data_IF_473385769830
#
_entry.id   IF_473385769830
#
_cell.length_a   1.000
_cell.length_b   1.000
_cell.length_c   1.000
_cell.angle_alpha   90.00
_cell.angle_beta   90.00
_cell.angle_gamma   90.00
#
_symmetry.space_group_name_H-M   'P 1'
#
loop_
_entity.id
_entity.type
_entity.pdbx_description
1 polymer ?
#
# COMPACT_ATOMS: atom_id res chain seq x y z
N UNK A 1 7.72 -2.01 19.35
CA UNK A 1 8.62 -1.78 18.92
C UNK A 1 9.54 -0.23 19.55
N UNK A 2 8.95 0.07 20.76
CA UNK A 2 9.49 1.19 21.72
C UNK A 2 10.26 0.26 22.29
N UNK A 3 10.35 -1.26 23.08
CA UNK A 3 11.16 -1.92 23.23
C UNK A 3 12.00 -2.50 22.36
N UNK A 4 11.75 -2.16 21.46
CA UNK A 4 13.24 -3.17 20.49
C UNK A 4 14.19 -1.59 19.95
N UNK A 5 13.38 -0.19 20.00
CA UNK A 5 14.16 1.16 20.35
C UNK A 5 14.95 1.24 21.27
N UNK A 6 14.28 0.84 22.13
CA UNK A 6 15.19 0.93 23.72
C UNK A 6 16.10 0.06 23.62
N UNK A 7 15.88 -1.15 23.22
CA UNK A 7 17.26 -2.33 23.21
C UNK A 7 18.37 -2.18 22.31
N UNK A 8 17.95 -1.00 21.26
CA UNK A 8 18.92 -0.25 20.13
C UNK A 8 19.67 0.50 20.92
N UNK A 9 18.79 1.36 21.26
CA UNK A 9 19.68 1.92 22.26
C UNK A 9 20.83 1.45 23.17
N UNK A 10 20.13 0.73 24.11
CA UNK A 10 21.07 0.10 24.99
C UNK A 10 22.45 -1.03 24.62
N UNK A 11 22.27 -1.19 23.48
CA UNK A 11 23.25 -2.05 22.42
C UNK A 11 24.09 -0.98 21.92
N UNK A 12 23.95 0.27 21.98
CA UNK A 12 24.66 1.52 21.12
C UNK A 12 24.72 1.42 20.17
N UNK A 13 23.29 1.24 19.51
CA UNK A 13 23.24 0.88 17.94
C UNK A 13 22.85 2.15 17.92
N UNK A 14 23.41 2.90 16.58
CA UNK A 14 23.04 4.27 16.62
C UNK A 14 21.25 4.51 15.60
N UNK A 15 20.39 5.14 16.20
CA UNK A 15 18.99 4.88 15.85
C UNK A 15 18.56 6.54 16.28
N UNK A 16 17.34 6.79 15.42
CA UNK A 16 17.27 8.53 15.80
C UNK A 16 16.13 8.34 16.88
N UNK A 17 16.35 9.40 17.30
CA UNK A 17 15.91 9.51 19.29
C UNK A 17 14.10 8.93 19.56
N UNK A 18 13.50 9.34 18.08
CA UNK A 18 12.05 9.27 18.10
C UNK A 18 11.90 8.17 17.19
N UNK A 19 11.49 7.00 17.37
CA UNK A 19 10.92 5.93 16.30
C UNK A 19 9.43 6.44 16.34
N UNK A 20 9.24 6.79 14.70
CA UNK A 20 8.19 6.67 13.71
C UNK A 20 8.34 5.81 12.76
N UNK A 21 7.24 4.76 12.30
CA UNK A 21 7.38 3.59 11.31
C UNK A 21 6.60 4.82 9.77
N UNK A 22 5.84 5.49 9.94
CA UNK A 22 5.73 6.63 8.93
C UNK A 22 6.89 7.19 8.92
N UNK A 23 7.97 7.67 9.02
CA UNK A 23 9.05 8.59 8.70
C UNK A 23 10.29 7.81 8.70
N UNK A 24 10.10 6.30 8.49
CA UNK A 24 11.53 5.62 8.33
C UNK A 24 10.95 4.81 7.03
N UNK A 25 9.67 4.30 6.61
CA UNK A 25 9.21 3.62 5.72
C UNK A 25 8.20 4.16 4.99
N UNK A 26 7.20 5.35 5.46
CA UNK A 26 6.39 5.94 4.96
C UNK A 26 6.79 7.08 3.97
N UNK A 27 6.26 7.09 2.54
CA UNK A 27 6.06 8.27 1.81
C UNK A 27 5.30 8.82 1.50
N UNK A 28 5.56 10.01 1.71
CA UNK A 28 4.23 11.12 1.70
C UNK A 28 3.74 10.89 0.91
N UNK A 29 4.40 10.77 -0.84
CA UNK A 29 3.66 10.76 -1.76
C UNK A 29 2.56 9.42 -1.97
N UNK A 30 2.77 8.36 -1.16
CA UNK A 30 1.88 7.20 -1.18
C UNK A 30 0.98 7.31 -0.36
N UNK A 31 1.48 8.12 0.75
CA UNK A 31 0.49 8.04 2.00
C UNK A 31 -0.81 8.94 1.71
N UNK A 32 -0.81 10.27 0.79
CA UNK A 32 -1.78 10.83 0.02
C UNK A 32 -2.65 10.17 -0.66
N UNK A 33 -1.78 8.98 -1.54
CA UNK A 33 -3.01 8.36 -1.97
C UNK A 33 -3.63 7.24 -1.43
N UNK A 34 -3.34 6.95 -0.23
CA UNK A 34 -3.79 6.01 0.53
C UNK A 34 -5.12 6.58 1.02
N UNK A 35 -4.85 7.75 1.31
CA UNK A 35 -5.89 8.94 1.60
C UNK A 35 -6.61 8.60 1.06
N UNK A 36 -6.38 9.41 -0.47
CA UNK A 36 -7.37 9.45 -1.38
C UNK A 36 -8.12 8.34 -1.76
N UNK A 37 -7.96 7.38 -1.64
CA UNK A 37 -8.02 5.28 -1.56
C UNK A 37 -9.14 5.11 -0.99
N UNK A 38 -9.08 6.31 0.21
CA UNK A 38 -10.30 6.29 1.36
C UNK A 38 -9.58 5.72 2.92
N UNK A 39 -8.51 5.33 2.97
CA UNK A 39 -7.56 5.18 4.18
C UNK A 39 -7.84 6.50 5.35
N UNK A 40 -8.17 6.14 6.52
CA UNK A 40 -8.29 7.44 7.65
C UNK A 40 -7.09 7.64 7.49
N UNK A 41 -6.82 9.11 8.17
CA UNK A 41 -5.75 10.11 8.26
C UNK A 41 -5.04 9.76 9.94
N UNK A 42 -5.43 8.65 10.49
CA UNK A 42 -4.71 8.41 11.48
C UNK A 42 -3.49 7.59 11.54
N UNK A 43 -2.74 7.66 12.33
CA UNK A 43 -1.57 7.25 12.41
C UNK A 43 -1.54 5.33 12.53
N UNK A 44 -2.20 5.11 12.90
CA UNK A 44 -2.55 3.35 13.09
C UNK A 44 -2.74 3.25 11.89
N UNK A 45 -4.06 3.77 11.05
CA UNK A 45 -4.28 3.53 9.75
C UNK A 45 -3.08 3.29 8.64
N UNK A 46 -2.47 4.41 8.83
CA UNK A 46 -1.39 5.29 8.01
C UNK A 46 0.42 3.61 8.55
N UNK A 47 0.31 3.17 9.80
CA UNK A 47 1.30 2.55 9.89
C UNK A 47 0.36 0.95 9.64
N UNK A 48 -0.56 0.43 9.42
CA UNK A 48 -0.95 -0.36 8.74
C UNK A 48 -1.08 -0.21 7.02
N UNK A 49 -1.21 0.57 6.73
CA UNK A 49 -0.88 0.42 4.95
C UNK A 49 0.49 0.60 4.75
N UNK A 50 1.57 0.95 5.70
CA UNK A 50 2.54 0.87 5.40
C UNK A 50 2.71 -0.52 5.71
N UNK A 51 2.92 -1.34 6.77
CA UNK A 51 2.87 -2.69 7.15
C UNK A 51 2.08 -3.89 5.66
N UNK A 52 1.22 -3.40 4.92
CA UNK A 52 0.18 -3.86 4.02
C UNK A 52 1.41 -3.63 2.86
N UNK A 53 2.02 -2.87 2.63
CA UNK A 53 2.81 -2.11 1.37
C UNK A 53 4.03 -3.17 1.04
N UNK A 54 4.76 -3.13 2.33
CA UNK A 54 5.89 -3.37 2.47
C UNK A 54 6.15 -4.90 3.07
N UNK A 55 5.35 -4.93 3.32
CA UNK A 55 4.83 -7.21 3.91
C UNK A 55 5.99 -7.69 2.99
N UNK A 56 6.59 -9.01 3.36
CA UNK A 56 6.69 -10.07 1.96
C UNK A 56 5.54 -10.76 2.45
N UNK A 57 5.20 -11.22 3.38
CA UNK A 57 4.08 -12.18 3.54
C UNK A 57 2.92 -11.29 2.95
N UNK A 58 1.69 -12.19 2.61
CA UNK A 58 0.29 -11.48 2.37
C UNK A 58 -0.35 -11.03 3.48
N UNK A 59 -0.94 -10.06 3.62
CA UNK A 59 -1.99 -8.89 4.56
C UNK A 59 -3.61 -9.60 4.41
N UNK A 60 -3.71 -10.20 5.70
CA UNK A 60 -4.72 -10.75 6.97
C UNK A 60 -5.05 -9.64 7.41
N UNK A 61 -6.79 -9.10 6.67
CA UNK A 61 -6.56 -7.64 7.54
C UNK A 61 -8.10 -8.12 7.99
N UNK A 62 -7.89 -7.69 9.27
CA UNK A 62 -8.90 -7.90 10.10
C UNK A 62 -10.11 -6.73 10.07
N UNK A 63 -11.06 -6.75 9.24
CA UNK A 63 -11.97 -5.58 9.05
C UNK A 63 -13.57 -5.62 9.08
N UNK A 64 -13.89 -5.93 10.29
CA UNK A 64 -14.89 -6.00 11.13
C UNK A 64 -15.81 -4.66 9.98
N UNK A 65 -15.67 -3.89 9.71
CA UNK A 65 -16.16 -2.75 9.18
C UNK A 65 -16.09 -1.99 7.77
N UNK A 66 -15.33 -3.27 6.94
CA UNK A 66 -14.97 -2.87 5.71
C UNK A 66 -13.95 -1.82 5.15
N UNK A 67 -13.12 -0.99 6.06
CA UNK A 67 -12.73 -0.15 6.06
C UNK A 67 -11.42 -0.14 4.95
N UNK A 68 -10.46 -1.57 5.17
CA UNK A 68 -9.26 -1.69 4.97
C UNK A 68 -10.25 -2.46 3.47
N UNK A 69 -11.31 -3.15 3.11
CA UNK A 69 -11.86 -3.95 2.03
C UNK A 69 -12.22 -2.29 0.93
N UNK A 70 -12.74 -1.37 1.47
CA UNK A 70 -13.09 -0.06 0.67
C UNK A 70 -11.63 0.67 0.31
N UNK A 71 -10.71 0.44 1.20
CA UNK A 71 -9.58 1.44 1.04
C UNK A 71 -8.83 0.40 -0.36
N UNK A 72 -8.31 -0.96 -0.19
CA UNK A 72 -7.81 -1.72 -1.21
C UNK A 72 -8.46 -1.54 -2.67
N UNK A 73 -9.74 -1.68 -2.44
CA UNK A 73 -10.82 -1.74 -3.68
C UNK A 73 -10.57 -0.55 -4.70
N UNK A 74 -10.18 0.49 -3.78
CA UNK A 74 -10.02 2.01 -4.37
C UNK A 74 -8.68 2.10 -5.20
N UNK A 75 -7.70 1.63 -4.17
CA UNK A 75 -5.97 1.34 -4.37
C UNK A 75 -5.82 1.30 -5.49
N UNK A 76 -6.26 -0.43 -5.69
CA UNK A 76 -6.27 -1.45 -6.74
C UNK A 76 -7.37 -0.95 -8.05
N UNK A 77 -8.18 0.14 -8.20
CA UNK A 77 -9.22 0.35 -9.13
C UNK A 77 -8.74 0.10 -10.49
N UNK A 78 -7.55 0.79 -10.90
CA UNK A 78 -6.31 1.01 -11.93
C UNK A 78 -5.69 -0.43 -12.69
N UNK A 79 -5.22 -0.95 -11.47
CA UNK A 79 -4.90 -2.09 -11.56
C UNK A 79 -5.50 -3.74 -12.20
N UNK A 80 -7.31 -3.27 -11.84
CA UNK A 80 -8.33 -4.54 -12.59
C UNK A 80 -8.47 -5.39 -11.49
N UNK A 81 -8.44 -5.18 -9.85
CA UNK A 81 -8.46 -5.82 -8.86
C UNK A 81 -9.79 -7.03 -9.46
N UNK A 82 -9.88 -8.54 -9.25
CA UNK A 82 -10.58 -9.24 -8.75
C UNK A 82 -11.22 -9.50 -7.27
N UNK A 83 -12.07 -9.71 -6.68
CA UNK A 83 -12.64 -9.84 -5.89
C UNK A 83 -13.44 -11.24 -5.93
N UNK A 84 -12.99 -11.96 -4.74
CA UNK A 84 -13.69 -13.17 -4.44
C UNK A 84 -13.80 -13.72 -3.53
N UNK A 85 -14.77 -14.49 -2.93
CA UNK A 85 -15.05 -15.73 -1.32
C UNK A 85 -14.46 -16.97 -1.89
N UNK A 86 -14.09 -17.71 -0.63
CA UNK A 86 -12.97 -18.97 -0.93
C UNK A 86 -14.72 -19.90 -1.43
N UNK A 87 -15.85 -19.48 -0.47
CA UNK A 87 -16.47 -20.18 -0.98
C UNK A 87 -17.33 -20.19 -2.35
N UNK A 88 -17.23 -19.49 -3.12
CA UNK A 88 -16.99 -19.25 -4.86
C UNK A 88 -16.87 -20.79 -5.29
N UNK A 89 -17.92 -21.07 -6.09
CA UNK A 89 -17.09 -22.34 -6.77
C UNK A 89 -16.30 -21.53 -7.98
N UNK A 90 -16.53 -20.23 -8.30
CA UNK A 90 -15.85 -19.86 -9.21
C UNK A 90 -13.81 -19.71 -9.10
N UNK A 91 -13.72 -19.72 -7.65
CA UNK A 91 -12.30 -19.44 -6.71
C UNK A 91 -11.22 -19.72 -7.71
N UNK A 92 -11.14 -20.62 -7.79
CA UNK A 92 -9.63 -21.78 -7.53
C UNK A 92 -9.59 -21.11 -9.54
N UNK A 93 -10.56 -21.14 -10.10
CA UNK A 93 -10.42 -20.21 -11.53
C UNK A 93 -10.02 -18.89 -11.55
N UNK A 94 -10.62 -18.08 -10.90
CA UNK A 94 -10.70 -16.58 -10.65
C UNK A 94 -9.01 -16.71 -10.04
N UNK A 95 -8.37 -17.30 -9.27
CA UNK A 95 -7.10 -17.49 -8.71
C UNK A 95 -6.11 -17.78 -9.66
N UNK A 96 -6.23 -18.75 -10.54
CA UNK A 96 -5.60 -19.03 -11.38
C UNK A 96 -5.18 -17.72 -12.44
N UNK A 97 -6.14 -17.67 -13.15
CA UNK A 97 -6.46 -16.19 -14.12
C UNK A 97 -5.27 -15.39 -13.42
N UNK A 98 -5.92 -15.20 -12.37
CA UNK A 98 -5.35 -13.74 -11.46
C UNK A 98 -3.65 -14.03 -11.55
N UNK A 99 -3.27 -14.89 -11.44
CA UNK A 99 -1.76 -15.46 -10.88
C UNK A 99 -1.07 -15.12 -12.59
N UNK A 100 -1.89 -15.86 -13.29
CA UNK A 100 -1.17 -15.88 -14.79
C UNK A 100 -0.88 -14.43 -15.45
N UNK A 101 -1.99 -13.32 -15.44
CA UNK A 101 -1.87 -12.47 -15.37
C UNK A 101 -1.34 -10.88 -14.92
N UNK A 102 -1.27 -11.44 -13.66
CA UNK A 102 -0.85 -10.62 -12.25
C UNK A 102 -1.87 -9.82 -11.75
N UNK A 103 -2.66 -10.20 -11.98
CA UNK A 103 -4.07 -8.79 -11.53
C UNK A 103 -3.96 -9.34 -9.86
N UNK A 104 -4.00 -8.24 -9.35
CA UNK A 104 -4.47 -8.13 -8.08
C UNK A 104 -5.64 -9.21 -7.74
N UNK A 105 -5.51 -9.83 -5.89
CA UNK A 105 -6.67 -10.36 -6.12
C UNK A 105 -6.90 -9.96 -4.43
N UNK A 106 -8.73 -10.22 -4.15
CA UNK A 106 -8.86 -9.86 -2.76
C UNK A 106 -10.12 -10.96 -2.52
N UNK A 107 -9.41 -11.62 -1.45
CA UNK A 107 -10.56 -12.88 -0.77
C UNK A 107 -11.17 -11.85 0.55
N UNK A 108 -12.67 -12.39 -0.04
CA UNK A 108 -13.39 -11.70 1.36
C UNK A 108 -13.65 -12.84 1.90
N UNK A 109 -13.86 -12.16 3.08
CA UNK A 109 -14.58 -13.11 4.96
C UNK A 109 -13.73 -14.45 4.79
N UNK A 110 -12.50 -14.37 4.78
CA UNK A 110 -11.57 -15.52 5.53
C UNK A 110 -12.29 -16.07 6.72
N UNK A 111 -12.08 -17.12 7.18
CA UNK A 111 -12.80 -17.40 8.34
C UNK A 111 -11.19 -17.52 8.77
N UNK A 112 -11.04 -18.23 10.14
CA UNK A 112 -10.01 -18.96 10.69
C UNK A 112 -9.20 -20.04 10.22
N UNK A 113 -9.99 -20.96 9.66
CA UNK A 113 -8.91 -21.27 8.78
C UNK A 113 -8.85 -21.13 7.57
N UNK A 114 -7.62 -21.49 6.53
CA UNK A 114 -7.07 -20.96 4.88
C UNK A 114 -7.17 -22.61 4.24
N UNK A 115 -7.60 -22.10 3.65
CA UNK A 115 -7.99 -23.46 2.37
C UNK A 115 -6.41 -23.96 1.95
N UNK A 116 -6.08 -25.15 2.24
CA UNK A 116 -4.46 -25.46 2.47
C UNK A 116 -3.95 -25.30 0.59
N UNK A 117 -5.00 -25.28 -0.53
CA UNK A 117 -4.68 -25.10 -1.58
C UNK A 117 -4.46 -24.01 -2.23
N UNK A 118 -4.15 -23.00 -1.06
CA UNK A 118 -3.38 -21.50 -1.11
C UNK A 118 -2.20 -21.70 -0.54
N UNK A 119 -1.87 -22.75 -0.15
CA UNK A 119 -0.47 -22.83 0.95
C UNK A 119 0.68 -22.22 -0.24
N UNK A 120 0.52 -22.84 -1.37
CA UNK A 120 1.67 -22.59 -2.52
C UNK A 120 1.53 -21.08 -2.66
N UNK A 121 0.83 -20.62 -2.76
CA UNK A 121 0.58 -19.16 -3.03
C UNK A 121 1.02 -18.40 -1.76
N UNK A 122 0.65 -18.86 -0.40
CA UNK A 122 0.57 -17.96 0.72
C UNK A 122 2.05 -17.82 1.09
N UNK A 123 2.78 -19.01 0.99
CA UNK A 123 3.99 -19.06 1.29
C UNK A 123 5.22 -18.84 0.45
N UNK A 124 4.48 -18.13 -0.96
CA UNK A 124 5.35 -18.11 -1.97
C UNK A 124 6.15 -19.14 -2.90
N UNK A 125 6.07 -20.41 -2.73
CA UNK A 125 6.94 -21.86 -3.14
C UNK A 125 6.29 -21.62 -4.46
N UNK A 126 7.32 -20.95 -5.15
CA UNK A 126 7.24 -20.31 -6.67
C UNK A 126 8.41 -21.41 -7.20
N UNK A 127 8.47 -22.17 -8.61
CA UNK A 127 10.14 -22.85 -8.75
C UNK A 127 9.51 -22.39 -10.77
N UNK A 128 10.56 -22.49 -10.94
CA UNK A 128 11.30 -22.34 -12.36
C UNK A 128 10.98 -23.55 -13.05
N UNK A 129 10.29 -23.38 -14.14
CA UNK A 129 9.87 -24.39 -15.09
C UNK A 129 10.27 -23.54 -16.73
N UNK A 130 11.03 -23.66 -17.26
CA UNK A 130 11.09 -23.38 -18.88
C UNK A 130 11.72 -22.17 -18.98
N UNK A 131 12.16 -21.48 -17.92
CA UNK A 131 12.42 -20.22 -17.69
C UNK A 131 11.40 -19.01 -17.32
N UNK A 132 9.74 -19.74 -16.74
CA UNK A 132 8.51 -19.24 -16.58
C UNK A 132 8.75 -19.69 -15.03
N UNK A 133 8.23 -18.39 -13.91
CA UNK A 133 7.91 -19.00 -12.97
C UNK A 133 6.59 -19.79 -12.81
N UNK A 134 6.64 -20.67 -11.79
CA UNK A 134 5.16 -21.10 -11.57
C UNK A 134 5.16 -21.29 -9.91
N UNK A 135 3.47 -21.47 -9.95
CA UNK A 135 3.61 -22.39 -8.23
C UNK A 135 2.74 -23.09 -8.46
N UNK A 136 2.28 -24.09 -7.46
CA UNK A 136 1.48 -25.30 -7.09
C UNK A 136 0.57 -24.49 -6.36
N UNK A 137 -0.71 -24.78 -7.04
CA UNK A 137 -2.22 -24.99 -6.54
C UNK A 137 -2.97 -26.42 -6.39
N UNK A 138 -2.35 -26.64 -5.00
CA UNK A 138 -3.23 -28.50 -4.89
C UNK A 138 -2.25 -29.22 -5.86
N UNK A 139 -3.13 -29.37 -6.83
CA UNK A 139 -2.69 -30.99 -7.52
C UNK A 139 -2.22 -30.09 -9.48
N UNK A 140 -2.87 -28.60 -9.19
CA UNK A 140 -2.74 -27.85 -9.94
C UNK A 140 -0.84 -27.02 -10.36
N UNK A 141 -0.60 -26.82 -11.91
CA UNK A 141 0.71 -26.53 -11.54
C UNK A 141 -0.15 -24.76 -12.46
N UNK A 142 0.14 -23.61 -12.15
CA UNK A 142 -0.18 -22.76 -12.91
C UNK A 142 1.18 -21.47 -13.08
N UNK A 143 1.22 -20.71 -13.76
CA UNK A 143 2.33 -19.68 -14.25
C UNK A 143 1.85 -18.32 -13.12
N UNK A 144 3.26 -17.73 -12.72
CA UNK A 144 2.98 -17.25 -11.50
C UNK A 144 3.98 -15.72 -12.09
N UNK A 145 3.31 -14.93 -12.37
CA UNK A 145 3.63 -13.50 -12.30
C UNK A 145 3.59 -12.71 -11.65
N UNK A 146 4.85 -12.40 -11.59
CA UNK A 146 6.06 -11.25 -10.36
C UNK A 146 4.83 -10.35 -9.40
N UNK A 147 3.92 -9.41 -10.35
CA UNK A 147 3.24 -8.47 -10.37
C UNK A 147 1.93 -8.61 -9.57
N UNK A 148 1.79 -9.93 -9.08
CA UNK A 148 0.65 -10.87 -8.88
C UNK A 148 0.78 -10.23 -7.26
N UNK A 149 -0.42 -9.29 -6.74
CA UNK A 149 -0.72 -9.08 -5.39
C UNK A 149 -1.91 -10.13 -4.55
N UNK A 150 -1.79 -10.37 -3.33
CA UNK A 150 -3.04 -11.16 -3.06
C UNK A 150 -2.98 -10.16 -1.94
N UNK A 151 -4.57 -9.88 -1.14
CA UNK A 151 -5.39 -9.85 -0.14
C UNK A 151 -6.04 -10.25 0.36
N UNK A 152 -5.92 -10.55 1.66
CA UNK A 152 -7.22 -11.38 2.55
C UNK A 152 -7.80 -10.23 3.49
N UNK A 153 -9.13 -10.41 3.19
CA UNK A 153 -9.77 -9.64 4.66
C UNK A 153 -11.32 -10.68 5.43
N UNK A 154 -10.80 -10.53 6.98
CA UNK A 154 -11.90 -11.39 7.73
C UNK A 154 -12.99 -10.27 8.09
N UNK A 155 -14.43 -10.53 8.43
CA UNK A 155 -15.02 -9.87 9.04
C UNK A 155 -15.39 -9.86 10.77
N UNK A 156 -14.17 -11.14 10.73
CA UNK A 156 -14.38 -11.79 12.54
C UNK A 156 -13.44 -10.43 13.44
N UNK A 157 -14.38 -10.23 14.00
CA UNK A 157 -13.54 -8.97 14.84
C UNK A 157 -12.45 -9.83 15.78
N UNK A 158 -12.50 -10.79 16.60
CA UNK A 158 -11.41 -11.23 17.21
C UNK A 158 -11.18 -12.78 16.99
N UNK A 159 -10.73 -13.00 15.20
CA UNK A 159 -10.75 -14.42 15.34
C UNK A 159 -9.54 -15.06 16.05
N UNK A 160 -9.93 -16.12 16.34
CA UNK A 160 -8.68 -17.04 16.86
C UNK A 160 -8.17 -18.02 15.89
N UNK A 161 -6.70 -17.15 15.69
CA UNK A 161 -6.05 -17.39 14.30
C UNK A 161 -4.90 -18.42 14.55
N UNK A 162 -4.98 -19.76 14.64
CA UNK A 162 -3.81 -20.77 14.61
C UNK A 162 -2.33 -20.46 14.63
N UNK A 163 -1.19 -20.97 15.03
CA UNK A 163 0.16 -20.37 14.80
C UNK A 163 0.27 -20.64 13.18
N UNK A 164 -0.08 -22.16 12.38
CA UNK A 164 0.04 -22.02 10.94
C UNK A 164 -0.33 -21.06 10.27
N UNK A 165 -1.86 -20.07 10.59
CA UNK A 165 -2.07 -19.44 9.58
C UNK A 165 -1.12 -18.10 9.91
N UNK A 166 -0.62 -17.61 11.17
CA UNK A 166 0.56 -16.64 11.76
C UNK A 166 1.75 -16.87 10.82
N UNK A 167 2.12 -18.08 10.21
CA UNK A 167 3.39 -17.67 9.61
C UNK A 167 3.38 -17.78 8.35
N UNK A 168 1.94 -18.46 7.47
CA UNK A 168 2.01 -17.86 6.87
C UNK A 168 1.63 -16.78 5.90
N UNK A 169 0.73 -15.83 6.59
CA UNK A 169 0.37 -14.98 6.43
C UNK A 169 0.85 -13.58 7.47
N UNK A 170 0.62 -12.13 7.14
CA UNK A 170 0.66 -10.95 8.29
C UNK A 170 -0.22 -10.48 8.35
N UNK A 171 -1.32 -10.94 9.74
CA UNK A 171 -2.42 -10.39 10.60
C UNK A 171 -2.64 -9.41 10.94
N UNK A 172 -2.96 -8.73 10.50
CA UNK A 172 -3.20 -6.64 10.36
C UNK A 172 -4.85 -6.63 11.07
N UNK A 173 -4.16 -5.45 11.70
CA UNK A 173 -5.65 -5.50 12.69
C UNK A 173 -6.35 -3.48 12.08
N UNK A 174 -7.05 -3.88 11.08
CA UNK A 174 -7.99 -2.97 10.34
C UNK A 174 -9.46 -2.09 11.41
N UNK A 175 -9.82 -2.71 12.75
CA UNK A 175 -10.37 -2.31 13.32
C UNK A 175 -10.74 -1.00 14.08
N UNK A 176 -11.35 -0.21 13.82
CA UNK A 176 -11.00 1.30 13.52
C UNK A 176 -11.02 1.71 14.97
N UNK A 177 -9.98 2.77 15.06
CA UNK A 177 -9.78 2.94 16.60
C UNK A 177 -10.81 4.00 17.00
N UNK A 178 -10.69 4.74 18.23
CA UNK A 178 -11.69 5.25 18.41
C UNK A 178 -11.15 6.94 17.84
N UNK A 179 -10.30 7.28 17.96
CA UNK A 179 -9.70 8.21 17.48
C UNK A 179 -10.42 8.75 15.84
N UNK A 180 -9.88 7.17 15.22
CA UNK A 180 -10.16 7.08 13.57
C UNK A 180 -11.53 7.38 13.40
N UNK A 181 -12.62 6.73 14.29
CA UNK A 181 -14.06 6.99 14.54
C UNK A 181 -14.47 8.53 14.61
N UNK A 182 -13.39 9.47 15.58
CA UNK A 182 -14.59 10.82 15.89
C UNK A 182 -13.47 11.21 14.42
N UNK A 183 -12.40 11.55 14.16
CA UNK A 183 -12.45 11.89 13.06
C UNK A 183 -12.64 12.17 11.71
N UNK A 184 -13.48 10.41 11.44
CA UNK A 184 -14.54 10.30 10.43
C UNK A 184 -16.03 10.95 10.64
N UNK A 185 -16.37 11.48 12.06
CA UNK A 185 -17.95 11.33 11.97
C UNK A 185 -17.48 13.08 12.26
N UNK A 186 -16.87 13.79 12.74
CA UNK A 186 -15.75 15.38 12.18
C UNK A 186 -16.19 15.60 10.87
N UNK A 187 -15.42 14.68 9.95
CA UNK A 187 -15.13 15.02 8.66
C UNK A 187 -17.00 15.15 8.37
N UNK A 188 -17.70 14.14 8.52
CA UNK A 188 -19.16 14.21 8.13
C UNK A 188 -19.99 15.20 8.45
N UNK A 189 -19.40 15.47 9.81
CA UNK A 189 -20.47 16.73 10.68
C UNK A 189 -20.09 18.10 9.72
N UNK A 190 -18.12 18.34 9.50
CA UNK A 190 -18.01 18.99 8.36
C UNK A 190 -18.99 19.39 7.65
N UNK A 191 -18.57 18.28 6.90
CA UNK A 191 -19.50 18.03 5.38
C UNK A 191 -20.96 18.18 5.46
N UNK A 192 -21.79 18.32 6.39
CA UNK A 192 -22.69 19.10 6.58
C UNK A 192 -23.16 19.93 6.53
N UNK A 193 -22.47 20.26 8.15
CA UNK A 193 -22.82 21.55 8.36
C UNK A 193 -22.25 22.63 8.11
N UNK A 194 -20.93 22.25 7.07
CA UNK A 194 -20.22 23.86 6.07
C UNK A 194 -19.09 23.08 5.13
N UNK A 195 -20.43 22.59 4.13
CA UNK A 195 -19.82 22.12 2.88
C UNK A 195 -19.32 22.68 2.14
N UNK A 196 -18.95 24.16 2.17
CA UNK A 196 -17.88 25.23 1.66
C UNK A 196 -16.49 24.93 2.02
N UNK A 197 -16.67 24.76 3.18
CA UNK A 197 -15.08 24.21 3.79
C UNK A 197 -14.32 22.93 3.19
N UNK A 198 -15.28 21.68 3.07
CA UNK A 198 -15.27 20.43 2.38
C UNK A 198 -14.76 20.40 1.05
N UNK A 199 -15.63 21.55 0.34
CA UNK A 199 -15.40 21.56 -1.22
C UNK A 199 -14.03 22.45 -1.35
N UNK A 200 -13.86 23.77 -0.09
CA UNK A 200 -12.29 24.02 -0.25
C UNK A 200 -11.24 22.93 0.09
N UNK A 201 -11.43 22.70 0.68
CA UNK A 201 -10.35 21.59 1.41
C UNK A 201 -10.46 20.65 0.48
N UNK A 202 -10.96 19.95 -0.56
CA UNK A 202 -11.09 19.21 -1.43
C UNK A 202 -10.57 19.86 -2.46
N UNK A 203 -10.76 20.44 -3.08
CA UNK A 203 -10.14 21.49 -3.87
C UNK A 203 -7.96 21.76 -3.79
N UNK A 204 -8.32 22.18 -2.72
CA UNK A 204 -6.54 22.26 -1.97
C UNK A 204 -5.66 21.04 -1.90
N UNK A 205 -6.64 19.72 -2.10
CA UNK A 205 -6.23 18.06 -1.87
C UNK A 205 -6.19 17.87 -3.33
N UNK A 206 -6.75 18.09 -4.42
CA UNK A 206 -6.83 18.14 -5.48
C UNK A 206 -5.37 19.15 -6.46
N UNK A 207 -5.64 20.34 -6.01
CA UNK A 207 -3.88 21.05 -5.98
C UNK A 207 -3.52 20.83 -5.82
N UNK A 208 -3.01 20.20 -4.70
CA UNK A 208 -1.62 19.80 -3.70
C UNK A 208 -1.30 18.27 -4.46
N UNK A 209 -2.27 17.73 -4.99
CA UNK A 209 -2.13 16.79 -5.96
C UNK A 209 -1.59 16.58 -7.29
N UNK A 210 -2.17 17.64 -7.65
CA UNK A 210 -1.17 18.14 -8.82
C UNK A 210 -0.01 19.06 -8.83
N UNK A 211 0.15 19.61 -8.10
CA UNK A 211 1.43 20.47 -7.52
C UNK A 211 2.51 19.01 -7.27
N UNK A 212 2.02 18.32 -6.27
CA UNK A 212 2.88 17.31 -5.87
C UNK A 212 3.79 16.65 -7.49
N UNK A 213 2.70 16.06 -8.00
CA UNK A 213 3.10 15.78 -9.39
C UNK A 213 3.80 16.24 -10.26
N UNK A 214 3.80 17.29 -10.48
CA UNK A 214 4.57 18.78 -11.30
C UNK A 214 6.33 18.71 -10.32
N UNK A 215 6.01 18.59 -9.12
CA UNK A 215 7.74 18.71 -8.09
C UNK A 215 8.24 17.61 -8.85
N UNK A 216 7.90 16.55 -9.13
CA UNK A 216 8.35 15.13 -8.85
C UNK A 216 9.07 14.59 -10.33
N UNK A 217 8.12 15.49 -10.91
CA UNK A 217 8.16 15.63 -12.39
C UNK A 217 9.38 16.35 -12.96
N UNK A 218 10.01 17.28 -12.28
CA UNK A 218 10.92 18.44 -12.24
C UNK A 218 11.76 17.85 -11.41
N UNK A 219 11.81 17.20 -10.48
CA UNK A 219 12.95 16.38 -10.04
C UNK A 219 13.35 15.08 -11.10
N UNK A 220 12.80 14.71 -11.22
CA UNK A 220 12.81 13.65 -11.84
C UNK A 220 14.04 14.27 -13.70
N UNK A 221 13.41 15.39 -14.09
CA UNK A 221 14.00 15.82 -15.42
C UNK A 221 15.22 16.53 -14.68
N UNK A 222 15.50 17.09 -13.89
CA UNK A 222 16.46 17.73 -13.38
C UNK A 222 17.57 16.17 -13.23
N UNK A 223 17.44 14.84 -12.72
CA UNK A 223 18.25 14.18 -12.38
C UNK A 223 18.30 13.72 -13.69
N UNK A 224 17.89 13.25 -14.54
CA UNK A 224 18.03 12.93 -15.94
C UNK A 224 18.78 13.76 -17.18
N UNK A 225 18.75 15.30 -17.04
CA UNK A 225 19.69 16.29 -17.30
C UNK A 225 20.71 16.53 -16.77
N UNK A 226 20.93 16.09 -14.94
CA UNK A 226 22.44 16.05 -14.46
C UNK A 226 23.09 14.64 -14.97
N UNK A 227 22.46 13.91 -15.37
CA UNK A 227 22.94 12.10 -15.81
C UNK A 227 23.24 12.26 -17.21
N UNK A 228 22.70 12.99 -18.01
CA UNK A 228 23.12 13.11 -19.44
C UNK A 228 24.61 14.39 -19.79
N UNK A 229 24.25 15.11 -18.87
CA UNK A 229 25.40 16.32 -18.84
C UNK A 229 26.43 16.33 -18.34
N UNK A 230 26.96 15.07 -18.04
CA UNK A 230 28.17 14.44 -16.81
C UNK A 230 29.18 15.46 -16.48
N UNK A 231 29.82 15.61 -17.28
CA UNK A 231 31.18 16.91 -16.92
C UNK A 231 30.92 17.75 -17.56
N UNK A 232 30.12 18.27 -18.50
CA UNK A 232 30.01 19.49 -19.40
C UNK A 232 28.78 20.33 -18.49
N UNK A 233 28.25 20.17 -17.73
CA UNK A 233 26.90 20.76 -17.08
C UNK A 233 26.94 22.17 -17.16
N UNK A 234 28.60 23.17 -17.74
CA UNK A 234 28.26 24.27 -17.75
C UNK A 234 28.20 24.95 -19.19
N UNK A 235 28.25 23.80 -20.05
CA UNK A 235 27.96 23.86 -21.89
C UNK A 235 26.70 23.74 -22.07
N UNK A 236 25.76 23.29 -21.87
CA UNK A 236 24.80 22.44 -21.70
C UNK A 236 24.04 23.62 -21.39
N UNK A 237 23.67 24.66 -22.22
CA UNK A 237 22.68 25.74 -22.42
C UNK A 237 20.99 25.36 -21.81
N UNK A 238 20.73 24.09 -22.44
CA UNK A 238 19.64 23.59 -21.96
C UNK A 238 19.16 23.15 -20.57
N UNK A 239 20.30 22.63 -20.10
CA UNK A 239 20.54 22.32 -18.45
C UNK A 239 20.47 23.42 -17.91
N UNK A 240 21.26 24.49 -18.09
CA UNK A 240 21.04 26.19 -17.05
C UNK A 240 19.32 26.23 -17.20
N UNK A 241 18.91 26.65 -18.20
CA UNK A 241 17.46 26.67 -18.54
C UNK A 241 16.65 25.81 -17.97
N UNK A 242 16.57 24.80 -17.77
CA UNK A 242 15.64 23.43 -16.65
C UNK A 242 16.10 24.04 -15.67
N UNK A 243 17.43 24.26 -15.47
CA UNK A 243 17.61 24.58 -13.68
C UNK A 243 17.28 25.67 -13.06
N UNK A 244 17.17 26.47 -14.19
CA UNK A 244 16.61 28.34 -14.15
C UNK A 244 14.98 28.32 -13.74
N UNK A 245 14.71 27.66 -14.29
CA UNK A 245 12.82 27.47 -14.76
C UNK A 245 12.58 26.55 -13.61
N UNK A 246 13.29 25.01 -13.18
CA UNK A 246 12.98 24.41 -12.27
C UNK A 246 12.64 25.43 -10.77
N UNK A 247 14.15 25.86 -10.57
CA UNK A 247 14.34 26.83 -9.39
C UNK A 247 13.65 27.67 -8.96
N UNK A 248 12.92 28.33 -9.71
CA UNK A 248 11.45 29.53 -10.15
C UNK A 248 10.28 28.59 -9.41
N UNK A 249 10.03 27.80 -10.44
CA UNK A 249 8.78 26.73 -10.18
C UNK A 249 8.90 26.05 -8.09
N UNK A 250 10.07 25.71 -7.76
CA UNK A 250 10.30 25.49 -6.20
C UNK A 250 9.78 26.59 -5.71
N UNK A 251 10.64 27.53 -6.18
CA UNK A 251 10.53 28.74 -4.95
C UNK A 251 8.44 29.26 -4.59
N UNK A 252 7.73 29.09 -5.64
CA UNK A 252 6.59 29.38 -5.50
C UNK A 252 6.11 28.44 -4.79
N UNK A 253 6.06 27.30 -4.64
CA UNK A 253 5.34 26.14 -3.42
C UNK A 253 6.15 26.26 -2.29
#
# INVERSE_FOLDING_TARGET
>A
MKDWHCKCGNLGISCSAIFSLYNTLGDNVQCRTWHLAGLPVDTFSVDNAIVVSHSRRWPLMIDPQGQARKWVVNMEKENGLQIVKQTDPAFLRILEISLQKGQPLLIEGVGEELDPILDGVLLKQTFTQKGVEHVQLGELITEYHPEFRLYLTTRLRNPHYLPQVTIKVVVINFIITQLGLENQLLGLVVAHERPQLEEKKNRLLVESAHNHRALQRTQEKILEVLSTAGQNLLEDEKAIDIMSSSRVSMNVF
#
